data_IF_646359957820
#
_entry.id   IF_646359957820
#
_cell.length_a   1.000
_cell.length_b   1.000
_cell.length_c   1.000
_cell.angle_alpha   90.00
_cell.angle_beta   90.00
_cell.angle_gamma   90.00
#
_symmetry.space_group_name_H-M   'P 1'
#
loop_
_entity.id
_entity.type
_entity.pdbx_description
1 polymer ?
#
# COMPACT_ATOMS: atom_id res chain seq x y z
N UNK A 1 15.37 9.81 -6.38
CA UNK A 1 14.78 8.62 -6.28
C UNK A 1 15.10 7.59 -5.39
N UNK A 2 14.69 6.98 -4.23
CA UNK A 2 14.75 5.64 -4.26
C UNK A 2 14.96 4.32 -5.25
N UNK A 3 15.29 3.67 -5.04
CA UNK A 3 14.70 2.47 -5.73
C UNK A 3 14.22 0.94 -4.88
N UNK A 4 13.23 0.99 -5.50
CA UNK A 4 12.31 -0.47 -4.95
C UNK A 4 13.62 -1.40 -4.71
N UNK A 5 13.38 -2.37 -3.54
CA UNK A 5 14.49 -3.65 -3.11
C UNK A 5 13.85 -4.55 -3.81
N UNK A 6 13.07 -4.18 -4.58
CA UNK A 6 12.13 -5.61 -4.66
C UNK A 6 12.09 -5.75 -6.16
N UNK A 7 11.85 -4.54 -6.91
CA UNK A 7 12.02 -4.22 -8.43
C UNK A 7 12.79 -3.74 -9.30
N UNK A 8 13.13 -2.78 -8.10
CA UNK A 8 14.94 -2.31 -9.06
C UNK A 8 14.13 -0.72 -9.67
N UNK A 9 13.10 -1.04 -9.65
CA UNK A 9 12.15 0.69 -10.56
C UNK A 9 12.78 1.90 -9.45
N UNK A 10 12.68 2.94 -10.11
CA UNK A 10 13.30 4.34 -9.88
C UNK A 10 11.57 4.56 -9.17
N UNK A 11 11.26 5.17 -7.52
CA UNK A 11 10.54 5.56 -6.41
C UNK A 11 10.21 6.79 -6.48
N UNK A 12 9.12 7.46 -7.11
CA UNK A 12 8.58 9.12 -6.75
C UNK A 12 7.94 9.47 -5.55
N UNK A 13 7.53 7.87 -5.49
CA UNK A 13 6.12 8.08 -4.68
C UNK A 13 5.56 6.58 -4.22
N UNK A 14 4.89 6.38 -2.57
CA UNK A 14 4.85 5.18 -2.53
C UNK A 14 3.37 5.19 -3.33
N UNK A 15 2.63 3.87 -3.13
CA UNK A 15 0.97 3.63 -2.75
C UNK A 15 0.59 3.31 -1.49
N UNK A 16 -0.49 4.09 -0.70
CA UNK A 16 -1.12 3.51 -0.03
C UNK A 16 -1.68 2.20 0.82
N UNK A 17 -1.41 1.38 1.22
CA UNK A 17 -2.16 0.22 1.54
C UNK A 17 -2.99 0.41 2.49
N UNK A 18 -4.49 0.42 1.61
CA UNK A 18 -5.66 0.43 2.35
C UNK A 18 -6.45 -0.85 2.69
N UNK A 19 -7.08 -0.85 4.10
CA UNK A 19 -7.67 -2.32 4.81
C UNK A 19 -9.01 -1.50 4.17
N UNK A 20 -9.77 -1.76 4.22
CA UNK A 20 -11.51 -1.46 3.54
C UNK A 20 -12.15 -2.64 4.56
N UNK A 21 -12.14 -2.33 5.72
CA UNK A 21 -13.43 -3.36 6.34
C UNK A 21 -14.62 -3.34 5.60
N UNK A 22 -15.09 -5.14 5.70
CA UNK A 22 -16.52 -5.08 5.15
C UNK A 22 -16.69 -5.53 3.60
N UNK A 23 -15.56 -5.20 2.74
CA UNK A 23 -14.92 -5.93 1.42
C UNK A 23 -14.59 -7.64 1.75
N UNK A 24 -15.41 -8.44 0.70
CA UNK A 24 -15.07 -10.21 0.88
C UNK A 24 -15.10 -10.33 -0.55
N UNK A 25 -14.12 -11.41 -0.67
CA UNK A 25 -13.82 -12.11 -1.83
C UNK A 25 -13.89 -13.26 -1.83
N UNK A 26 -15.03 -13.81 -2.03
CA UNK A 26 -16.10 -15.49 -2.10
C UNK A 26 -14.85 -16.63 -2.77
N UNK A 27 -14.61 -17.54 -2.85
CA UNK A 27 -14.24 -19.26 -3.37
C UNK A 27 -15.47 -19.16 -4.83
N UNK A 28 -16.58 -18.54 -4.66
CA UNK A 28 -17.40 -19.03 -5.87
C UNK A 28 -17.32 -17.62 -7.19
N UNK A 29 -16.48 -16.62 -6.06
CA UNK A 29 -16.55 -15.40 -7.34
C UNK A 29 -17.22 -14.62 -6.89
N UNK A 30 -18.18 -14.56 -5.72
CA UNK A 30 -19.26 -13.25 -5.65
C UNK A 30 -18.13 -12.13 -4.09
N UNK A 31 -18.53 -11.47 -4.35
CA UNK A 31 -18.20 -10.02 -4.01
C UNK A 31 -18.86 -9.26 -2.49
N UNK A 32 -18.38 -9.56 -1.83
CA UNK A 32 -19.70 -8.42 -1.07
C UNK A 32 -18.36 -7.24 -0.76
N UNK A 33 -19.55 -6.17 -1.15
CA UNK A 33 -18.81 -4.51 -0.86
C UNK A 33 -19.26 -4.05 0.33
N UNK A 34 -17.92 -2.92 1.11
CA UNK A 34 -18.02 -2.68 1.74
C UNK A 34 -19.43 -1.78 1.16
N UNK A 35 -19.79 -1.15 2.90
CA UNK A 35 -21.43 -0.73 2.78
C UNK A 35 -21.02 0.93 2.64
N UNK A 36 -21.76 2.13 1.74
CA UNK A 36 -21.75 2.83 1.48
C UNK A 36 -21.30 4.05 2.84
N UNK A 37 -20.33 4.60 2.61
CA UNK A 37 -19.38 5.18 3.82
C UNK A 37 -18.60 4.55 4.68
N UNK A 38 -17.93 3.23 3.97
CA UNK A 38 -16.51 2.46 4.60
C UNK A 38 -15.68 3.32 4.42
N UNK A 39 -14.84 3.81 5.62
CA UNK A 39 -13.33 4.14 5.29
C UNK A 39 -12.49 3.47 5.34
N UNK A 40 -11.64 3.28 4.58
CA UNK A 40 -10.37 2.56 4.67
C UNK A 40 -9.30 3.01 5.73
N UNK A 41 -8.81 2.15 6.26
CA UNK A 41 -7.13 2.52 7.02
C UNK A 41 -5.91 1.84 6.45
N UNK A 42 -5.23 3.27 6.31
CA UNK A 42 -3.79 2.79 6.01
C UNK A 42 -3.14 1.79 6.79
N UNK A 43 -2.16 1.30 6.57
CA UNK A 43 -1.77 -0.42 7.08
C UNK A 43 -0.31 -0.25 6.48
N UNK A 44 0.34 0.46 5.83
CA UNK A 44 1.35 0.68 5.11
C UNK A 44 1.56 1.25 3.85
N UNK A 45 2.74 0.93 3.30
CA UNK A 45 2.91 1.72 1.76
C UNK A 45 3.75 1.06 1.15
N UNK A 46 3.28 0.72 -0.01
CA UNK A 46 3.80 -0.50 -1.09
C UNK A 46 4.64 0.71 -2.35
N UNK A 47 5.13 -0.25 -3.13
CA UNK A 47 5.89 0.10 -4.55
C UNK A 47 4.53 0.12 -5.28
N UNK A 48 4.42 1.44 -6.21
CA UNK A 48 3.62 1.67 -7.18
C UNK A 48 3.66 0.32 -8.33
N UNK A 49 5.04 0.10 -8.70
CA UNK A 49 5.11 -0.93 -9.46
C UNK A 49 5.49 -2.17 -9.04
N UNK A 50 5.78 -3.18 -7.97
CA UNK A 50 5.17 -4.10 -8.18
C UNK A 50 4.22 -4.26 -6.98
N UNK A 51 4.16 -3.54 -6.51
CA UNK A 51 2.75 -3.76 -5.29
C UNK A 51 3.64 -4.13 -3.81
N UNK A 52 4.96 -4.42 -3.78
CA UNK A 52 5.73 -4.96 -2.37
C UNK A 52 5.43 -3.63 -1.59
N UNK A 53 5.33 -4.31 -0.18
CA UNK A 53 5.22 -3.18 1.06
C UNK A 53 6.85 -2.80 1.37
N UNK A 54 7.14 -1.22 1.59
CA UNK A 54 8.41 -0.61 1.15
C UNK A 54 8.13 -0.63 2.86
N UNK A 55 7.10 -0.14 3.50
CA UNK A 55 6.87 0.96 5.00
C UNK A 55 5.96 0.76 5.41
N UNK A 56 5.96 0.45 6.66
CA UNK A 56 4.25 0.21 7.64
C UNK A 56 4.16 0.91 8.15
N UNK A 57 4.50 2.58 8.36
CA UNK A 57 4.27 3.78 8.56
C UNK A 57 4.68 4.81 8.22
N UNK A 58 3.91 6.12 8.02
CA UNK A 58 4.44 7.19 7.18
C UNK A 58 5.63 8.03 7.48
N UNK A 59 6.36 7.75 8.76
CA UNK A 59 7.59 7.62 9.59
C UNK A 59 8.56 6.92 8.61
N UNK A 60 8.58 6.13 8.54
CA UNK A 60 9.23 5.27 7.25
C UNK A 60 9.28 5.32 5.78
N UNK A 61 7.57 5.44 5.62
CA UNK A 61 7.76 5.59 4.22
C UNK A 61 8.53 6.88 3.77
N UNK A 62 8.52 8.07 4.31
CA UNK A 62 8.93 9.64 4.33
C UNK A 62 10.64 9.58 4.55
N UNK A 63 10.96 8.47 5.48
CA UNK A 63 12.52 8.19 5.28
C UNK A 63 13.04 7.51 4.78
N UNK A 64 12.56 6.41 3.70
CA UNK A 64 12.30 5.81 2.18
C UNK A 64 12.42 6.77 1.17
N UNK A 65 11.57 7.57 1.22
CA UNK A 65 11.66 8.80 0.18
C UNK A 65 12.82 9.64 0.28
N UNK A 66 12.85 10.23 1.28
CA UNK A 66 14.11 11.69 1.40
C UNK A 66 15.39 10.66 1.12
N UNK A 67 15.43 9.52 1.50
CA UNK A 67 16.99 8.71 1.23
C UNK A 67 17.80 9.03 3.62
N UNK A 68 16.80 9.21 4.02
CA UNK A 68 17.26 9.21 5.14
C UNK A 68 17.37 7.93 6.44
N UNK A 69 18.43 7.86 6.64
CA UNK A 69 19.05 7.05 7.28
C UNK A 69 18.32 6.18 8.73
#
# INVERSE_FOLDING_TARGET
MPKCPYCGEEIDFLEPIEVVPGGALFPDGTYESPGPGATGSIIGYACPYCGEEIASTEEEALRFLNKED
#
